data_IF_536799788161
#
_entry.id   IF_536799788161
#
_cell.length_a   1.000
_cell.length_b   1.000
_cell.length_c   1.000
_cell.angle_alpha   90.00
_cell.angle_beta   90.00
_cell.angle_gamma   90.00
#
_symmetry.space_group_name_H-M   'P 1'
#
loop_
_entity.id
_entity.type
_entity.pdbx_description
1 polymer ?
#
# COMPACT_ATOMS: atom_id res chain seq x y z
N UNK A 1 11.39 8.69 -6.90
CA UNK A 1 10.58 7.52 -6.04
C UNK A 1 9.57 8.14 -5.85
N UNK A 2 8.92 8.67 -5.19
CA UNK A 2 7.22 8.68 -4.63
C UNK A 2 6.37 8.27 -6.66
N UNK A 3 6.79 9.25 -7.00
CA UNK A 3 6.22 8.94 -8.99
C UNK A 3 6.24 7.64 -9.54
N UNK A 4 7.12 6.78 -9.19
CA UNK A 4 7.29 5.33 -9.57
C UNK A 4 6.38 4.17 -8.51
N UNK A 5 6.33 5.14 -7.23
CA UNK A 5 5.37 4.11 -6.40
C UNK A 5 4.04 4.13 -7.04
N UNK A 6 3.67 5.20 -7.71
CA UNK A 6 2.31 6.22 -7.90
C UNK A 6 1.81 5.16 -9.44
N UNK A 7 2.89 5.49 -10.16
CA UNK A 7 2.80 4.45 -11.46
C UNK A 7 2.31 3.09 -11.21
N UNK A 8 2.58 1.88 -10.52
CA UNK A 8 3.20 0.99 -9.95
C UNK A 8 1.92 0.65 -9.20
N UNK A 9 1.23 1.70 -8.74
CA UNK A 9 0.12 1.35 -7.77
C UNK A 9 -1.45 1.46 -9.00
N UNK A 10 -1.26 2.34 -9.85
CA UNK A 10 -1.92 2.86 -11.12
C UNK A 10 -1.68 1.55 -11.96
N UNK A 11 -0.77 1.33 -12.14
CA UNK A 11 -0.45 -0.74 -12.89
C UNK A 11 -2.02 -1.66 -12.26
N UNK A 12 -1.35 -1.96 -10.95
CA UNK A 12 -1.94 -3.02 -10.33
C UNK A 12 -3.61 -2.31 -9.90
N UNK A 13 -4.12 -1.03 -9.92
CA UNK A 13 -5.37 -0.92 -10.17
C UNK A 13 -6.25 -1.16 -11.32
N UNK A 14 -5.25 -1.45 -12.17
CA UNK A 14 -5.86 -1.69 -13.65
C UNK A 14 -5.92 -2.98 -14.18
N UNK A 15 -5.22 -3.69 -13.25
CA UNK A 15 -5.34 -5.65 -13.23
C UNK A 15 -6.91 -6.12 -13.70
N UNK A 16 -6.98 -7.49 -13.92
CA UNK A 16 -7.71 -7.50 -14.22
C UNK A 16 -8.22 -8.57 -12.70
N UNK A 17 -9.35 -9.02 -12.84
CA UNK A 17 -9.58 -10.04 -11.44
C UNK A 17 -9.19 -11.11 -11.43
N UNK A 18 -8.92 -11.36 -12.40
CA UNK A 18 -8.20 -13.11 -12.99
C UNK A 18 -6.43 -12.64 -12.69
N UNK A 19 -5.89 -11.67 -12.93
CA UNK A 19 -4.75 -11.22 -12.67
C UNK A 19 -4.09 -11.43 -11.37
N UNK A 20 -3.49 -12.84 -11.07
CA UNK A 20 -3.16 -13.07 -9.61
C UNK A 20 -1.56 -12.95 -9.88
N UNK A 21 -0.88 -13.54 -10.86
CA UNK A 21 0.41 -13.35 -10.91
C UNK A 21 0.77 -11.81 -11.29
N UNK A 22 -0.01 -11.21 -12.09
CA UNK A 22 0.64 -9.80 -12.42
C UNK A 22 -0.01 -9.47 -11.65
N UNK A 23 -0.52 -8.95 -10.64
CA UNK A 23 -0.79 -8.62 -9.02
C UNK A 23 0.11 -8.78 -8.83
N UNK A 24 0.29 -9.98 -8.34
CA UNK A 24 1.76 -10.09 -6.85
C UNK A 24 2.94 -9.70 -7.78
N UNK A 25 3.26 -9.65 -9.05
CA UNK A 25 4.80 -9.54 -9.33
C UNK A 25 5.00 -7.82 -9.06
N UNK A 26 3.93 -7.02 -9.41
CA UNK A 26 3.65 -5.69 -9.17
C UNK A 26 3.63 -4.88 -7.93
N UNK A 27 2.91 -6.04 -7.01
CA UNK A 27 3.39 -5.76 -5.60
C UNK A 27 4.27 -6.53 -5.32
N UNK A 28 5.32 -7.07 -5.78
CA UNK A 28 6.77 -7.67 -4.95
C UNK A 28 7.50 -6.05 -6.08
N UNK A 29 7.43 -5.64 -6.88
CA UNK A 29 8.35 -4.89 -7.29
C UNK A 29 7.80 -2.88 -6.40
N UNK A 30 6.68 -2.75 -6.16
CA UNK A 30 6.18 -1.76 -5.16
C UNK A 30 6.32 -1.71 -4.10
N UNK A 31 6.55 -2.64 -3.27
CA UNK A 31 6.95 -2.74 -1.78
C UNK A 31 7.71 -3.23 -1.04
N UNK A 32 8.56 -2.72 -0.11
CA UNK A 32 10.05 -3.03 0.90
C UNK A 32 9.99 -4.45 1.03
N UNK A 33 8.60 -5.40 1.31
CA UNK A 33 8.94 -6.77 1.28
C UNK A 33 7.00 -7.00 1.23
N UNK A 34 7.27 -8.22 1.02
CA UNK A 34 5.88 -8.54 0.47
C UNK A 34 5.66 -10.24 1.16
N UNK A 35 4.86 -10.60 1.98
CA UNK A 35 5.04 -12.05 2.49
C UNK A 35 4.29 -12.84 1.70
N UNK A 36 3.98 -14.04 2.13
CA UNK A 36 3.50 -15.28 1.53
C UNK A 36 1.61 -15.16 1.29
N UNK A 37 0.98 -15.21 0.32
CA UNK A 37 -0.19 -15.39 0.55
C UNK A 37 -0.84 -13.96 1.09
N UNK A 38 -0.46 -13.14 0.20
CA UNK A 38 -0.74 -11.18 0.82
C UNK A 38 -2.16 -11.10 -0.71
N UNK A 39 -3.21 -10.71 -0.25
CA UNK A 39 -4.35 -10.04 -0.81
C UNK A 39 -4.91 -8.65 -1.26
N UNK A 40 -4.88 -7.87 -1.70
CA UNK A 40 -5.04 -6.55 -1.55
C UNK A 40 -6.21 -6.45 -3.07
N UNK A 41 -7.41 -6.01 -2.22
CA UNK A 41 -7.91 -5.61 -3.56
C UNK A 41 -8.36 -4.10 -4.08
N UNK A 42 -8.37 -4.09 -5.30
CA UNK A 42 -8.03 -2.95 -5.58
C UNK A 42 -9.33 -1.72 -5.75
N UNK A 43 -9.03 -0.31 -5.32
CA UNK A 43 -8.17 0.55 -5.80
C UNK A 43 -7.27 0.18 -4.31
N UNK A 44 -5.78 0.31 -4.24
CA UNK A 44 -4.81 0.64 -3.86
C UNK A 44 -4.40 1.93 -3.71
N UNK A 45 -3.97 2.76 -3.17
CA UNK A 45 -3.31 4.12 -3.07
C UNK A 45 -2.03 4.00 -1.80
N UNK A 46 -1.10 4.43 -2.33
CA UNK A 46 0.68 4.56 -1.98
C UNK A 46 0.85 6.12 -2.07
N UNK A 47 1.75 6.33 -1.18
CA UNK A 47 2.13 7.83 -1.02
C UNK A 47 3.85 7.73 -2.10
N UNK A 48 4.06 6.17 -1.75
CA UNK A 48 5.89 5.51 -1.73
C UNK A 48 5.54 4.31 -2.58
N UNK A 49 4.99 3.47 -1.63
CA UNK A 49 4.83 2.23 -1.29
C UNK A 49 5.95 0.99 -1.38
N UNK A 50 7.36 1.39 -1.49
CA UNK A 50 8.31 1.25 -1.04
C UNK A 50 8.92 1.26 -0.26
N UNK A 51 8.41 2.06 0.90
CA UNK A 51 8.22 1.80 2.77
C UNK A 51 7.68 1.27 3.42
N UNK A 52 7.11 0.50 2.52
CA UNK A 52 5.60 -0.21 2.97
C UNK A 52 6.63 -1.85 2.96
N UNK A 53 5.82 -2.87 4.55
CA UNK A 53 6.44 -4.03 4.59
C UNK A 53 5.10 -4.81 4.97
N UNK A 54 4.89 -5.69 4.26
CA UNK A 54 3.43 -6.93 4.60
C UNK A 54 4.21 -8.22 4.90
N UNK A 55 3.58 -8.32 6.12
CA UNK A 55 3.68 -10.15 6.42
C UNK A 55 3.26 -11.17 5.71
N UNK A 56 3.06 -12.37 6.47
CA UNK A 56 2.25 -13.45 5.87
C UNK A 56 0.67 -13.38 6.04
N UNK A 57 -0.09 -14.21 4.79
CA UNK A 57 -1.29 -14.19 5.51
C UNK A 57 -2.40 -12.82 5.34
N UNK A 58 -2.08 -11.81 4.76
CA UNK A 58 -2.36 -10.21 5.03
C UNK A 58 -3.27 -9.89 4.10
N UNK A 59 -4.43 -9.75 4.22
CA UNK A 59 -5.72 -9.28 3.49
C UNK A 59 -6.43 -7.99 3.68
N UNK A 60 -6.04 -6.93 2.35
CA UNK A 60 -6.77 -5.96 2.50
C UNK A 60 -7.87 -5.87 1.47
N UNK A 61 -9.35 -5.15 1.94
CA UNK A 61 -10.45 -4.96 1.59
C UNK A 61 -10.27 -3.54 0.64
N UNK A 62 -11.49 -3.46 -0.08
CA UNK A 62 -11.15 -1.80 -1.27
C UNK A 62 -10.80 -0.64 -0.68
N UNK A 63 -9.80 0.02 -1.32
CA UNK A 63 -9.69 1.41 -1.48
C UNK A 63 -8.45 1.24 -0.45
N UNK A 64 -7.75 0.36 0.29
CA UNK A 64 -6.86 0.54 1.24
C UNK A 64 -5.58 2.37 0.58
N UNK A 65 -5.78 2.92 1.93
CA UNK A 65 -4.66 3.84 1.35
C UNK A 65 -3.27 4.04 2.13
N UNK A 66 -1.89 3.86 1.80
CA UNK A 66 -1.14 4.04 2.67
C UNK A 66 -0.40 5.41 2.16
N UNK A 67 0.09 6.30 3.42
CA UNK A 67 0.69 7.35 3.54
C UNK A 67 2.06 6.79 4.21
N UNK A 68 2.49 5.96 3.37
CA UNK A 68 4.29 5.90 3.76
C UNK A 68 5.44 6.89 3.58
N UNK A 69 5.08 8.11 3.90
CA UNK A 69 6.39 8.97 3.91
C UNK A 69 7.77 8.46 4.84
N UNK A 70 7.16 7.19 5.98
CA UNK A 70 8.03 6.59 6.42
C UNK A 70 7.64 5.50 6.60
N UNK A 71 8.83 4.23 7.38
CA UNK A 71 8.24 3.06 7.29
C UNK A 71 7.09 2.71 7.92
N UNK A 72 6.09 1.77 7.13
CA UNK A 72 5.33 0.84 7.43
C UNK A 72 5.32 -0.44 7.78
N UNK A 73 4.98 -1.21 8.86
CA UNK A 73 5.09 -2.34 8.77
C UNK A 73 4.09 -2.99 9.29
N UNK A 74 3.21 -4.00 8.63
CA UNK A 74 2.23 -4.80 9.02
C UNK A 74 2.90 -6.15 9.26
N UNK A 75 2.51 -6.83 10.36
CA UNK A 75 2.73 -8.62 10.55
C UNK A 75 1.88 -9.26 9.74
N UNK A 76 1.83 -10.04 10.45
CA UNK A 76 0.60 -11.43 9.99
C UNK A 76 -0.15 -11.48 10.27
N UNK A 77 -0.77 -12.62 9.69
CA UNK A 77 -2.63 -12.25 9.48
C UNK A 77 -3.28 -11.20 10.28
N UNK A 78 -3.24 -10.33 8.86
CA UNK A 78 -3.91 -9.03 9.33
C UNK A 78 -4.68 -8.87 8.02
N UNK A 79 -6.07 -8.50 8.61
CA UNK A 79 -6.80 -8.09 8.15
C UNK A 79 -7.38 -6.86 7.79
N UNK A 80 -7.47 -5.61 6.61
CA UNK A 80 -8.33 -4.18 6.48
C UNK A 80 -9.26 -4.72 6.14
N UNK A 81 -10.55 -3.81 6.88
CA UNK A 81 -11.74 -3.61 6.06
C UNK A 81 -11.56 -2.36 4.89
N UNK A 82 -13.02 -2.72 4.50
CA UNK A 82 -12.59 -1.53 3.16
C UNK A 82 -12.41 -0.33 3.75
N UNK A 83 -12.07 0.71 3.22
CA UNK A 83 -11.37 2.21 3.36
C UNK A 83 -10.96 2.46 4.22
N UNK A 84 -9.80 1.49 4.99
CA UNK A 84 -8.99 1.83 6.05
C UNK A 84 -8.03 2.95 5.16
N UNK A 85 -7.33 3.77 6.44
CA UNK A 85 -6.25 4.83 5.65
C UNK A 85 -4.92 4.28 7.09
N UNK A 86 -3.96 4.30 6.68
CA UNK A 86 -3.08 4.16 7.31
C UNK A 86 -1.72 5.16 7.15
N UNK A 87 -1.60 5.95 7.83
CA UNK A 87 -0.86 7.21 8.07
C UNK A 87 0.65 7.68 8.59
N UNK A 88 1.36 7.20 8.51
CA UNK A 88 2.81 7.70 9.32
C UNK A 88 2.74 8.94 9.18
N UNK A 89 2.12 9.89 8.50
CA UNK A 89 2.35 11.60 8.16
C UNK A 89 1.36 12.58 8.82
N UNK A 90 1.85 13.52 9.30
CA UNK A 90 0.63 14.49 10.04
C UNK A 90 1.20 15.59 9.30
N UNK A 91 0.66 17.52 10.15
CA UNK A 91 1.03 18.21 9.42
C UNK A 91 0.99 18.60 11.08
N UNK A 92 1.78 20.11 11.97
CA UNK A 92 1.73 20.59 12.97
C UNK A 92 0.68 21.00 12.55
N UNK A 93 -0.23 21.48 13.78
CA UNK A 93 -1.64 22.00 14.08
C UNK A 93 -1.73 23.66 14.10
N UNK A 94 -0.23 24.43 14.28
CA UNK A 94 -0.09 25.61 14.13
C UNK A 94 -0.03 25.85 12.65
N UNK A 95 -0.90 26.55 12.01
CA UNK A 95 -0.95 26.97 10.87
C UNK A 95 0.62 27.30 9.75
N UNK A 96 1.36 28.66 10.98
CA UNK A 96 2.35 28.75 10.09
C UNK A 96 3.44 27.88 10.22
N UNK A 97 3.25 26.71 10.97
CA UNK A 97 4.32 25.67 10.71
C UNK A 97 4.31 24.46 9.62
N UNK A 98 3.09 25.08 8.66
CA UNK A 98 2.80 24.24 7.51
C UNK A 98 3.65 24.62 6.24
N UNK A 99 4.71 25.61 6.21
CA UNK A 99 5.08 26.05 5.33
C UNK A 99 6.50 25.12 4.64
#
# INVERSE_FOLDING_TARGET
>A
ERLRGKELADAYNRTGARDEEGRRALLEEMLAALGTRVWIEPPLHVAYGSRTHLGDDVYANFGLTLVDDVEVFVGNRVMFAPHVTVSTTGHPVHPDLRR
#
